data_IF_130254477690
#
_entry.id   IF_130254477690
#
_cell.length_a   1.000
_cell.length_b   1.000
_cell.length_c   1.000
_cell.angle_alpha   90.00
_cell.angle_beta   90.00
_cell.angle_gamma   90.00
#
_symmetry.space_group_name_H-M   'P 1'
#
loop_
_entity.id
_entity.type
_entity.pdbx_description
1 polymer ?
#
# COMPACT_ATOMS: atom_id res chain seq x y z
N UNK A 1 -32.39 15.28 -4.62
CA UNK A 1 -32.26 15.26 -3.70
C UNK A 1 -31.46 14.00 -3.37
N UNK A 2 -30.58 13.66 -3.19
CA UNK A 2 -29.26 13.60 -3.76
C UNK A 2 -28.78 13.48 -2.11
N UNK A 3 -28.52 12.87 -1.11
CA UNK A 3 -27.41 12.02 -0.45
C UNK A 3 -26.44 10.94 -0.63
N UNK A 4 -26.26 11.26 -2.03
CA UNK A 4 -24.97 10.25 -2.64
C UNK A 4 -23.40 10.01 -1.29
N UNK A 5 -23.69 9.85 0.06
CA UNK A 5 -23.05 9.60 0.81
C UNK A 5 -21.72 8.29 0.05
N UNK A 6 -21.19 8.92 -0.86
CA UNK A 6 -19.63 7.98 -1.52
C UNK A 6 -19.19 7.59 -0.21
N UNK A 7 -19.45 6.39 -0.02
CA UNK A 7 -18.28 5.24 1.47
C UNK A 7 -17.78 5.21 0.03
N UNK A 8 -16.44 5.56 0.73
CA UNK A 8 -14.84 5.14 0.16
C UNK A 8 -14.73 3.59 0.23
N UNK A 9 -14.24 2.85 -0.95
CA UNK A 9 -14.19 1.69 -0.97
C UNK A 9 -13.58 0.99 0.27
N UNK A 10 -14.41 0.81 1.48
CA UNK A 10 -13.74 0.00 2.61
C UNK A 10 -12.54 -0.67 1.87
N UNK A 11 -11.12 -0.99 2.66
CA UNK A 11 -9.58 -1.60 2.33
C UNK A 11 -10.04 -3.06 2.37
N UNK A 12 -11.21 -3.80 1.72
CA UNK A 12 -11.72 -5.17 1.46
C UNK A 12 -11.83 -5.41 0.08
N UNK A 13 -12.32 -4.57 -0.64
CA UNK A 13 -12.71 -5.02 -1.92
C UNK A 13 -12.04 -4.80 -3.24
N UNK A 14 -10.63 -4.84 -3.08
CA UNK A 14 -9.57 -4.54 -4.28
C UNK A 14 -9.61 -6.24 -4.34
N UNK A 15 -10.12 -6.80 -5.73
CA UNK A 15 -9.54 -8.38 -6.09
C UNK A 15 -8.56 -8.66 -6.00
N UNK A 16 -8.22 -10.22 -5.54
CA UNK A 16 -6.44 -10.57 -5.64
C UNK A 16 -6.32 -10.58 -7.60
N UNK A 17 -5.33 -9.79 -7.40
CA UNK A 17 -5.21 -9.87 -8.88
C UNK A 17 -3.59 -10.70 -9.82
N UNK A 18 -3.02 -11.61 -8.43
CA UNK A 18 -1.98 -12.26 -8.62
C UNK A 18 -2.04 -13.92 -7.86
N UNK A 19 -1.28 -14.70 -8.40
CA UNK A 19 -1.48 -16.02 -7.74
C UNK A 19 -1.34 -16.22 -6.46
N UNK A 20 -1.43 -17.22 -5.74
CA UNK A 20 -1.61 -17.60 -4.40
C UNK A 20 0.35 -17.49 -4.09
N UNK A 21 1.09 -18.53 -4.91
CA UNK A 21 2.48 -18.45 -5.06
C UNK A 21 3.19 -17.20 -5.03
N UNK A 22 2.75 -15.93 -6.03
CA UNK A 22 3.17 -14.77 -5.82
C UNK A 22 2.66 -13.74 -4.54
N UNK A 23 1.98 -14.49 -3.93
CA UNK A 23 1.38 -13.51 -2.78
C UNK A 23 2.56 -14.17 -1.63
N UNK A 24 3.01 -15.18 -1.45
CA UNK A 24 3.63 -16.04 -0.21
C UNK A 24 4.83 -15.62 -0.79
N UNK A 25 5.52 -15.19 -2.00
CA UNK A 25 6.88 -14.51 -2.49
C UNK A 25 6.61 -12.85 -1.89
N UNK A 26 5.94 -12.39 -1.94
CA UNK A 26 5.60 -11.60 -1.54
C UNK A 26 5.55 -11.11 -0.07
N UNK A 27 5.03 -11.79 0.79
CA UNK A 27 4.93 -11.74 2.35
C UNK A 27 6.35 -12.11 2.96
N UNK A 28 7.11 -12.95 2.59
CA UNK A 28 8.27 -13.78 2.54
C UNK A 28 9.00 -12.19 2.38
N UNK A 29 9.49 -11.24 0.97
CA UNK A 29 10.52 -10.22 0.84
C UNK A 29 9.71 -8.81 1.53
N UNK A 30 8.60 -9.24 2.16
CA UNK A 30 8.27 -8.02 3.10
C UNK A 30 8.64 -8.00 4.02
N UNK A 31 8.42 -9.51 5.10
CA UNK A 31 9.27 -9.91 6.51
C UNK A 31 10.59 -9.41 6.69
N UNK A 32 11.21 -9.90 5.29
CA UNK A 32 12.74 -10.02 5.46
C UNK A 32 13.09 -7.94 5.24
N UNK A 33 11.88 -7.68 4.76
CA UNK A 33 12.43 -5.72 4.04
C UNK A 33 12.09 -5.23 5.61
N UNK A 34 11.10 -5.70 6.17
CA UNK A 34 10.75 -4.97 7.40
C UNK A 34 11.52 -5.63 8.57
N UNK A 35 11.82 -6.51 9.01
CA UNK A 35 13.12 -7.28 10.06
C UNK A 35 14.60 -5.96 9.73
N UNK A 36 15.24 -6.27 7.90
CA UNK A 36 16.23 -5.26 8.06
C UNK A 36 15.81 -3.54 8.38
N UNK A 37 14.60 -3.17 8.37
CA UNK A 37 14.43 -1.31 8.79
C UNK A 37 13.95 -1.93 10.60
N UNK A 38 14.07 -2.89 10.80
CA UNK A 38 14.03 -2.86 12.47
C UNK A 38 15.37 -2.86 13.29
N UNK A 39 16.14 -3.63 12.40
CA UNK A 39 17.41 -3.72 12.56
C UNK A 39 18.57 -2.06 12.70
N UNK A 40 18.06 -1.55 11.57
CA UNK A 40 18.22 0.07 11.51
C UNK A 40 17.61 0.87 11.97
N UNK A 41 16.93 0.67 12.77
CA UNK A 41 15.37 1.92 13.52
C UNK A 41 15.26 2.61 12.57
N UNK A 42 14.98 2.28 11.45
CA UNK A 42 13.82 2.92 11.03
C UNK A 42 12.82 2.74 10.63
N UNK A 43 12.08 3.88 10.66
CA UNK A 43 10.32 4.03 11.14
C UNK A 43 9.60 3.87 9.56
N UNK A 44 8.62 3.06 9.63
CA UNK A 44 7.62 3.06 8.46
C UNK A 44 6.66 3.59 8.70
N UNK A 45 6.74 4.77 7.74
CA UNK A 45 5.21 5.66 7.28
C UNK A 45 4.14 4.73 8.09
N UNK A 46 3.27 5.21 8.95
CA UNK A 46 2.45 4.49 9.00
C UNK A 46 0.91 5.05 7.74
N UNK A 47 0.93 6.09 7.25
CA UNK A 47 -0.07 6.53 6.23
C UNK A 47 -0.13 5.88 4.98
N UNK A 48 1.13 5.52 4.90
CA UNK A 48 1.39 5.08 3.40
C UNK A 48 1.62 3.44 3.35
N UNK A 49 1.84 2.61 4.89
CA UNK A 49 1.63 0.94 5.12
C UNK A 49 0.95 0.27 4.06
N UNK A 50 0.16 0.80 4.19
CA UNK A 50 -1.33 0.00 3.21
C UNK A 50 -1.05 -0.35 2.01
N UNK A 51 -0.38 0.57 1.05
CA UNK A 51 -0.14 0.42 0.02
C UNK A 51 0.76 -1.10 -0.21
N UNK A 52 2.12 -1.09 0.79
CA UNK A 52 2.57 -2.60 0.31
C UNK A 52 2.04 -3.75 1.00
N UNK A 53 0.91 -3.47 1.90
CA UNK A 53 -0.02 -4.56 2.45
C UNK A 53 -0.38 -4.79 1.29
N UNK A 54 -1.36 -4.24 0.65
CA UNK A 54 -2.13 -4.43 -0.66
C UNK A 54 -1.54 -4.52 -2.20
N UNK A 55 -0.08 -4.54 -1.81
CA UNK A 55 0.70 -4.99 -3.12
C UNK A 55 1.19 -6.69 -2.48
N UNK A 56 1.34 -7.13 -0.89
CA UNK A 56 1.73 -8.13 -0.78
C UNK A 56 0.27 -9.22 -0.35
N UNK A 57 -0.53 -8.99 -0.53
CA UNK A 57 -2.33 -9.52 -0.62
C UNK A 57 -2.16 -9.60 -1.96
N UNK A 58 -1.45 -9.27 -2.75
CA UNK A 58 -2.02 -8.97 -4.14
C UNK A 58 -3.06 -7.81 -4.90
N UNK A 59 -3.59 -7.71 -3.80
CA UNK A 59 -4.62 -6.47 -4.61
C UNK A 59 -4.28 -5.60 -5.41
N UNK A 60 -2.68 -4.68 -5.30
CA UNK A 60 -1.94 -4.53 -6.10
C UNK A 60 -1.02 -5.03 -7.29
N UNK A 61 -1.10 -5.11 -7.60
CA UNK A 61 -0.36 -6.52 -9.16
C UNK A 61 1.24 -5.80 -9.06
N UNK A 62 1.39 -4.81 -9.18
CA UNK A 62 3.02 -4.01 -9.95
C UNK A 62 3.21 -2.97 -8.95
N UNK A 63 4.68 -3.05 -8.70
CA UNK A 63 5.60 -2.07 -8.02
C UNK A 63 5.21 -0.84 -8.55
N UNK A 64 5.07 -0.45 -9.81
CA UNK A 64 5.00 0.72 -10.25
C UNK A 64 3.62 1.35 -10.32
N UNK A 65 2.57 0.49 -9.71
CA UNK A 65 1.19 1.02 -9.28
C UNK A 65 1.50 1.26 -8.17
N UNK A 66 2.20 1.07 -6.83
CA UNK A 66 2.63 1.42 -5.55
C UNK A 66 3.65 2.40 -5.95
N UNK A 67 4.57 2.03 -6.45
CA UNK A 67 4.91 4.01 -6.20
C UNK A 67 4.15 5.24 -6.99
N UNK A 68 3.23 5.24 -7.81
CA UNK A 68 2.54 5.62 -8.12
C UNK A 68 0.97 6.22 -7.16
N UNK A 69 1.02 5.28 -6.57
CA UNK A 69 0.09 5.93 -5.11
C UNK A 69 1.08 6.50 -4.38
N UNK A 70 2.41 6.04 -3.48
CA UNK A 70 3.13 6.89 -2.64
C UNK A 70 3.55 8.10 -3.47
N UNK A 71 3.85 8.49 -4.91
CA UNK A 71 3.55 9.93 -5.81
C UNK A 71 2.57 10.50 -5.11
N UNK A 72 1.64 10.37 -5.34
CA UNK A 72 0.50 10.78 -5.16
C UNK A 72 0.06 11.29 -4.12
N UNK A 73 0.02 10.74 -3.13
CA UNK A 73 0.15 10.96 -1.51
C UNK A 73 1.05 12.10 -1.10
N UNK A 74 2.37 11.52 -1.21
CA UNK A 74 3.61 12.56 -1.16
C UNK A 74 3.76 14.27 -1.76
N UNK A 75 2.40 13.81 -2.75
CA UNK A 75 2.71 15.31 -3.56
C UNK A 75 1.45 15.94 -2.96
N UNK A 76 0.17 15.08 -2.68
CA UNK A 76 -0.74 15.95 -2.03
C UNK A 76 -0.50 16.24 -0.18
N UNK A 77 0.73 15.93 0.57
CA UNK A 77 1.19 16.49 1.27
C UNK A 77 1.60 17.74 0.97
N UNK A 78 2.72 17.61 0.22
CA UNK A 78 3.35 19.14 -0.66
C UNK A 78 2.79 19.89 -1.17
N UNK A 79 1.16 19.93 -1.30
CA UNK A 79 0.69 20.91 -2.01
C UNK A 79 -0.41 21.36 -0.80
N UNK A 80 -0.80 20.47 0.62
CA UNK A 80 -1.52 21.05 1.65
C UNK A 80 -0.43 22.09 2.55
N UNK A 81 0.30 21.57 2.55
CA UNK A 81 1.71 22.85 3.08
C UNK A 81 2.12 23.96 3.07
N UNK A 82 1.30 24.10 1.92
CA UNK A 82 1.74 25.13 1.11
C UNK A 82 0.47 26.56 0.91
#
# INVERSE_FOLDING_TARGET
MEDSKSKAPIVGDRPILVSRQEIEKRRRINSDTLSSFAIDNIPVNPDTQHFFKDFEEGKIATSKEVKALLHAHYTKIALEDN
#
